data_IF_921046192795
#
_entry.id   IF_921046192795
#
_cell.length_a   1.000
_cell.length_b   1.000
_cell.length_c   1.000
_cell.angle_alpha   90.00
_cell.angle_beta   90.00
_cell.angle_gamma   90.00
#
_symmetry.space_group_name_H-M   'P 1'
#
loop_
_entity.id
_entity.type
_entity.pdbx_description
1 polymer ?
#
# COMPACT_ATOMS: atom_id res chain seq x y z
N UNK A 1 7.60 -4.94 40.05
CA UNK A 1 6.92 -3.36 38.69
C UNK A 1 8.41 -3.46 37.61
N UNK A 2 8.15 -3.56 36.34
CA UNK A 2 8.99 -3.84 35.51
C UNK A 2 9.70 -2.66 35.07
N UNK A 3 11.21 -2.97 34.90
CA UNK A 3 12.40 -1.98 34.18
C UNK A 3 12.19 -2.02 32.93
N UNK A 4 12.02 -0.64 32.28
CA UNK A 4 12.15 -0.28 30.92
C UNK A 4 12.66 0.64 30.38
N UNK A 5 13.55 1.28 31.54
CA UNK A 5 14.19 2.78 30.91
C UNK A 5 15.31 2.49 30.30
N UNK A 6 16.46 1.37 30.25
CA UNK A 6 17.77 1.51 29.88
C UNK A 6 18.51 0.59 28.88
N UNK A 7 17.52 0.73 27.35
CA UNK A 7 18.12 0.11 26.16
C UNK A 7 17.77 0.96 24.87
N UNK A 8 17.27 1.52 24.83
CA UNK A 8 16.87 1.76 23.11
C UNK A 8 17.62 2.30 22.70
N UNK A 9 17.77 3.43 22.96
CA UNK A 9 18.66 4.19 22.61
C UNK A 9 20.13 4.28 23.15
N UNK A 10 21.03 3.75 23.02
CA UNK A 10 22.88 3.42 23.80
C UNK A 10 23.42 3.58 22.14
N UNK A 11 23.14 4.72 21.53
CA UNK A 11 24.03 5.35 20.47
C UNK A 11 25.15 6.04 20.50
N UNK A 12 26.22 5.32 21.20
CA UNK A 12 27.34 5.86 21.06
C UNK A 12 27.86 6.52 20.03
N UNK A 13 27.65 7.91 19.96
CA UNK A 13 28.65 8.74 19.02
C UNK A 13 30.05 9.09 19.44
N UNK A 14 30.82 8.18 18.68
CA UNK A 14 31.93 8.45 18.67
C UNK A 14 32.52 9.62 18.15
N UNK A 15 32.59 10.71 18.79
CA UNK A 15 33.29 11.76 18.04
C UNK A 15 34.98 11.79 18.09
N UNK A 16 35.22 11.45 16.41
CA UNK A 16 36.49 11.45 16.07
C UNK A 16 37.23 12.83 15.27
N UNK A 17 37.16 13.98 15.93
CA UNK A 17 37.84 14.90 15.03
C UNK A 17 39.76 14.64 15.99
N UNK A 18 40.49 14.79 14.54
CA UNK A 18 41.74 14.98 14.78
C UNK A 18 42.27 15.64 13.17
N UNK A 19 41.96 17.18 13.66
CA UNK A 19 42.54 17.80 12.22
C UNK A 19 44.01 18.16 11.76
N UNK A 20 44.35 17.40 10.84
CA UNK A 20 45.34 18.52 10.21
C UNK A 20 45.62 17.99 8.87
N UNK A 21 46.58 19.20 7.53
CA UNK A 21 46.30 19.03 6.10
C UNK A 21 47.29 18.44 5.55
N UNK A 22 47.01 17.88 4.69
CA UNK A 22 48.49 17.46 3.51
C UNK A 22 47.47 17.40 2.15
N UNK A 23 48.35 18.74 0.66
CA UNK A 23 48.09 18.70 -0.24
C UNK A 23 47.82 17.60 -1.66
N UNK A 24 46.54 18.23 -2.18
CA UNK A 24 46.31 17.91 -4.10
C UNK A 24 46.63 16.76 -4.68
N UNK A 25 45.62 15.97 -5.09
CA UNK A 25 45.60 14.95 -6.67
C UNK A 25 44.04 15.08 -6.63
N UNK A 26 43.98 15.75 -8.05
CA UNK A 26 42.95 15.49 -8.75
C UNK A 26 42.94 14.69 -9.62
N UNK A 27 42.44 12.88 -9.36
CA UNK A 27 42.27 11.92 -10.13
C UNK A 27 40.78 11.70 -10.28
N UNK A 28 40.29 12.18 -11.38
CA UNK A 28 39.05 11.37 -11.93
C UNK A 28 38.83 10.51 -11.62
N UNK A 29 38.28 9.56 -10.89
CA UNK A 29 37.69 8.47 -10.41
C UNK A 29 35.83 8.57 -10.46
N UNK A 30 35.39 7.82 -11.48
CA UNK A 30 33.68 7.63 -10.99
C UNK A 30 33.26 7.26 -9.42
N UNK A 31 33.52 8.09 -8.95
CA UNK A 31 33.30 7.68 -7.50
C UNK A 31 31.94 6.99 -7.00
N UNK A 32 31.65 5.79 -7.21
CA UNK A 32 30.27 4.86 -6.45
C UNK A 32 29.79 5.34 -5.67
N UNK A 33 28.58 6.15 -5.72
CA UNK A 33 27.48 7.26 -5.00
C UNK A 33 27.21 5.78 -3.36
N UNK A 34 27.55 6.38 -2.81
CA UNK A 34 27.75 5.60 -0.83
C UNK A 34 26.25 5.23 -1.35
N UNK A 35 25.63 4.18 -0.96
CA UNK A 35 24.24 3.98 -0.84
C UNK A 35 23.61 4.86 0.11
N UNK A 36 24.04 5.01 1.17
CA UNK A 36 23.95 6.37 1.90
C UNK A 36 22.93 7.57 1.18
N UNK A 37 24.04 7.99 0.16
CA UNK A 37 23.61 9.44 -0.71
C UNK A 37 22.28 8.77 -1.30
N UNK A 38 21.62 7.86 -1.58
CA UNK A 38 20.70 7.37 -2.29
C UNK A 38 18.97 7.44 -1.37
N UNK A 39 19.71 8.19 -0.53
CA UNK A 39 18.16 7.37 0.67
C UNK A 39 18.19 8.90 1.82
N UNK A 40 19.51 9.55 1.75
CA UNK A 40 19.79 10.90 2.31
C UNK A 40 18.58 12.10 2.27
N UNK A 41 17.18 12.01 3.20
CA UNK A 41 16.99 13.36 2.82
C UNK A 41 17.68 14.02 3.92
N UNK A 42 17.79 15.59 4.04
CA UNK A 42 17.36 16.87 4.85
C UNK A 42 16.45 16.70 5.76
N UNK A 43 16.87 17.31 6.52
CA UNK A 43 16.40 17.64 7.76
C UNK A 43 15.00 18.64 7.90
N UNK A 44 15.40 19.48 6.92
CA UNK A 44 14.41 20.29 6.36
C UNK A 44 13.18 19.86 5.42
N UNK A 45 13.56 19.11 4.45
CA UNK A 45 13.10 17.76 4.00
C UNK A 45 11.90 17.39 4.57
N UNK A 46 12.32 16.85 5.52
CA UNK A 46 11.96 16.07 6.38
C UNK A 46 10.73 16.80 6.93
N UNK A 47 10.93 17.88 8.03
CA UNK A 47 9.83 18.75 8.15
C UNK A 47 9.20 18.91 7.25
N UNK A 48 8.97 19.31 5.96
CA UNK A 48 7.98 19.87 5.18
C UNK A 48 6.88 19.04 4.60
N UNK A 49 7.87 17.48 4.40
CA UNK A 49 6.93 16.15 4.40
C UNK A 49 6.15 16.26 5.82
N UNK A 50 6.71 16.14 6.68
CA UNK A 50 5.93 16.19 8.21
C UNK A 50 4.68 16.91 8.16
N UNK A 51 4.45 17.98 8.04
CA UNK A 51 4.03 19.35 7.81
C UNK A 51 2.99 19.13 6.60
N UNK A 52 3.26 18.52 5.64
CA UNK A 52 2.27 17.95 4.92
C UNK A 52 1.29 16.64 5.03
N UNK A 53 2.13 15.60 5.66
CA UNK A 53 1.62 14.64 5.79
C UNK A 53 0.26 14.05 6.59
N UNK A 54 -0.46 13.31 5.85
CA UNK A 54 -2.20 12.92 6.08
C UNK A 54 -1.92 11.70 6.49
N UNK A 55 -2.69 11.00 7.48
CA UNK A 55 -2.96 9.52 7.39
C UNK A 55 -3.81 8.97 6.38
N UNK A 56 -3.47 8.45 5.29
CA UNK A 56 -4.58 7.92 4.36
C UNK A 56 -5.57 6.94 5.48
N UNK A 57 -6.68 7.17 5.86
CA UNK A 57 -7.89 6.23 6.18
C UNK A 57 -8.50 6.13 5.28
N UNK A 58 -8.66 4.61 4.83
CA UNK A 58 -9.50 4.03 4.21
C UNK A 58 -11.06 4.17 4.79
N UNK A 59 -12.15 5.10 3.83
CA UNK A 59 -13.78 4.86 4.35
C UNK A 59 -14.37 3.73 3.95
N UNK A 60 -13.78 2.47 3.12
CA UNK A 60 -14.70 1.56 2.58
C UNK A 60 -14.87 2.49 1.23
N UNK A 61 -14.21 3.24 0.76
CA UNK A 61 -14.76 4.04 -0.86
C UNK A 61 -13.98 3.43 -2.15
N UNK A 62 -13.26 2.58 -1.49
CA UNK A 62 -12.01 2.41 -2.56
C UNK A 62 -12.99 1.75 -3.87
N UNK A 63 -13.66 1.16 -3.60
CA UNK A 63 -14.67 0.60 -5.22
C UNK A 63 -14.83 1.87 -5.98
N UNK A 64 -15.01 3.07 -5.60
CA UNK A 64 -15.52 4.02 -6.29
C UNK A 64 -14.28 4.58 -7.34
N UNK A 65 -13.07 4.09 -6.90
CA UNK A 65 -11.83 4.69 -7.37
C UNK A 65 -11.65 3.32 -8.61
N UNK A 66 -12.14 2.36 -8.96
CA UNK A 66 -12.14 1.33 -9.88
C UNK A 66 -13.18 1.62 -10.88
N UNK A 67 -12.37 1.93 -12.11
CA UNK A 67 -13.17 1.56 -13.41
C UNK A 67 -13.36 0.32 -13.97
N UNK A 68 -15.00 0.23 -14.30
CA UNK A 68 -15.29 -1.06 -14.62
C UNK A 68 -16.00 -0.38 -15.85
N UNK A 69 -16.10 -1.43 -17.22
CA UNK A 69 -15.27 -2.81 -17.18
C UNK A 69 -13.67 -2.71 -17.11
N UNK A 70 -13.68 -4.20 -16.32
CA UNK A 70 -12.18 -3.97 -16.51
C UNK A 70 -11.39 -4.67 -17.67
N UNK A 71 -10.44 -3.79 -18.36
CA UNK A 71 -9.74 -4.24 -19.43
C UNK A 71 -9.10 -5.31 -20.25
N UNK A 72 -8.93 -6.00 -20.98
CA UNK A 72 -8.88 -7.46 -21.93
C UNK A 72 -7.45 -8.08 -20.50
N UNK A 73 -6.50 -7.02 -20.33
CA UNK A 73 -5.42 -7.37 -19.04
C UNK A 73 -5.60 -6.64 -17.97
N UNK A 74 -5.77 -7.45 -17.06
CA UNK A 74 -5.63 -6.55 -15.21
C UNK A 74 -4.30 -7.08 -14.81
N UNK A 75 -3.61 -5.86 -14.51
CA UNK A 75 -2.52 -6.03 -13.54
C UNK A 75 -2.79 -6.61 -12.41
N UNK A 76 -1.49 -6.85 -11.84
CA UNK A 76 -1.89 -7.53 -10.33
C UNK A 76 -2.28 -6.39 -9.28
N UNK A 77 -1.64 -5.04 -9.52
CA UNK A 77 -1.93 -4.13 -8.31
C UNK A 77 -3.47 -3.87 -8.49
N UNK A 78 -4.21 -3.69 -9.98
CA UNK A 78 -5.67 -3.43 -10.04
C UNK A 78 -6.51 -4.70 -9.95
N UNK A 79 -5.99 -6.20 -9.50
CA UNK A 79 -6.21 -7.48 -8.96
C UNK A 79 -6.58 -7.42 -7.82
N UNK A 80 -5.43 -6.85 -6.75
CA UNK A 80 -5.48 -6.47 -5.46
C UNK A 80 -5.86 -5.74 -4.88
N UNK A 81 -5.84 -4.09 -5.49
CA UNK A 81 -7.42 -3.17 -5.44
C UNK A 81 -8.60 -3.26 -5.36
N UNK A 82 -8.84 -4.37 -6.41
CA UNK A 82 -10.19 -4.89 -6.46
C UNK A 82 -10.55 -5.56 -5.56
N UNK A 83 -10.20 -6.88 -4.78
CA UNK A 83 -9.95 -7.28 -3.62
C UNK A 83 -10.15 -6.50 -2.47
N UNK A 84 -9.34 -6.12 -2.43
CA UNK A 84 -9.43 -4.77 -1.21
C UNK A 84 -10.78 -4.47 -1.05
N UNK A 85 -11.03 -3.56 -2.50
CA UNK A 85 -12.69 -3.27 -2.43
C UNK A 85 -13.38 -3.59 -2.17
N UNK A 86 -13.79 -5.23 -2.44
CA UNK A 86 -14.79 -5.82 -2.08
C UNK A 86 -14.54 -6.24 -0.29
N UNK A 87 -13.10 -6.75 0.11
CA UNK A 87 -13.17 -6.92 1.26
C UNK A 87 -13.84 -5.65 2.70
N UNK A 88 -13.28 -3.97 2.24
CA UNK A 88 -14.02 -3.20 3.12
C UNK A 88 -15.24 -2.99 3.07
N UNK A 89 -15.94 -3.48 1.65
CA UNK A 89 -17.45 -2.81 1.83
C UNK A 89 -17.89 -4.07 2.38
N UNK A 90 -17.63 -5.68 2.53
CA UNK A 90 -17.72 -6.11 3.74
C UNK A 90 -17.54 -6.13 4.82
N UNK A 91 -16.16 -5.10 5.41
CA UNK A 91 -15.64 -5.29 6.57
C UNK A 91 -16.93 -3.93 6.96
N UNK A 92 -16.98 -2.80 6.31
CA UNK A 92 -17.74 -1.68 6.71
C UNK A 92 -18.99 -1.95 6.34
N UNK A 93 -19.82 -3.58 5.98
CA UNK A 93 -20.85 -3.89 6.19
C UNK A 93 -22.01 -3.33 5.43
N UNK A 94 -21.68 -2.94 4.21
CA UNK A 94 -22.02 -2.21 3.19
C UNK A 94 -22.68 -3.25 2.22
N UNK A 95 -22.81 -4.57 2.37
CA UNK A 95 -22.92 -5.93 2.23
C UNK A 95 -23.86 -5.55 0.59
N UNK A 96 -24.91 -5.15 0.45
CA UNK A 96 -25.62 -4.69 -0.57
C UNK A 96 -25.07 -4.15 -1.79
N UNK A 97 -24.03 -3.72 -1.63
CA UNK A 97 -22.92 -2.51 -2.64
C UNK A 97 -22.03 -3.81 -2.65
N UNK A 98 -21.05 -4.49 -1.91
CA UNK A 98 -20.46 -5.52 -2.11
C UNK A 98 -20.68 -6.78 -2.95
N UNK A 99 -22.06 -6.73 -2.85
CA UNK A 99 -22.85 -7.96 -3.92
C UNK A 99 -22.87 -7.37 -5.04
N UNK A 100 -23.40 -6.04 -5.10
CA UNK A 100 -23.41 -5.33 -6.82
C UNK A 100 -22.16 -4.76 -7.71
N UNK A 101 -21.32 -4.68 -6.95
CA UNK A 101 -19.85 -4.66 -6.80
C UNK A 101 -19.50 -5.90 -8.03
N UNK A 102 -19.60 -7.03 -6.92
CA UNK A 102 -19.05 -8.01 -7.61
C UNK A 102 -19.34 -8.63 -8.43
N UNK A 103 -21.45 -8.22 -8.53
CA UNK A 103 -22.06 -8.92 -10.00
C UNK A 103 -21.23 -8.02 -10.85
N UNK A 104 -21.20 -6.82 -10.99
CA UNK A 104 -21.18 -5.85 -11.77
C UNK A 104 -19.00 -6.13 -12.78
N UNK A 105 -19.09 -6.95 -11.54
CA UNK A 105 -17.45 -6.95 -12.23
C UNK A 105 -17.15 -8.46 -12.58
N UNK A 106 -18.26 -9.15 -12.38
CA UNK A 106 -18.50 -10.98 -13.34
C UNK A 106 -18.89 -11.10 -14.33
N UNK A 107 -20.15 -10.08 -14.42
CA UNK A 107 -21.21 -9.85 -15.65
C UNK A 107 -20.71 -9.34 -16.62
N UNK A 108 -19.34 -8.56 -16.51
CA UNK A 108 -19.13 -7.80 -18.01
C UNK A 108 -18.74 -7.62 -19.19
N UNK A 109 -18.99 -6.93 -19.94
CA UNK A 109 -19.01 -7.55 -21.69
C UNK A 109 -17.83 -8.33 -22.34
N UNK A 110 -17.58 -9.39 -21.66
CA UNK A 110 -17.45 -10.65 -22.47
C UNK A 110 -17.34 -11.88 -22.03
N UNK A 111 -18.10 -12.38 -21.07
CA UNK A 111 -18.56 -13.92 -20.73
C UNK A 111 -17.80 -14.52 -20.56
N UNK A 112 -16.49 -13.84 -19.67
CA UNK A 112 -15.57 -14.52 -18.85
C UNK A 112 -15.16 -13.77 -18.22
N UNK A 113 -14.28 -13.84 -17.10
CA UNK A 113 -13.72 -13.25 -16.18
C UNK A 113 -12.77 -12.50 -16.94
N UNK A 114 -12.28 -11.61 -17.99
CA UNK A 114 -11.52 -10.26 -18.93
C UNK A 114 -10.16 -10.37 -18.27
N UNK A 115 -9.42 -11.60 -18.02
CA UNK A 115 -7.90 -11.56 -17.61
C UNK A 115 -7.84 -11.38 -16.12
N UNK A 116 -8.84 -11.98 -14.99
CA UNK A 116 -9.10 -12.07 -14.00
C UNK A 116 -8.47 -13.52 -13.70
N UNK A 117 -7.67 -14.14 -13.30
CA UNK A 117 -7.19 -15.22 -12.48
C UNK A 117 -8.23 -16.13 -12.17
N UNK A 118 -8.28 -17.50 -11.91
CA UNK A 118 -9.46 -18.37 -11.31
C UNK A 118 -9.48 -18.27 -10.17
N UNK A 119 -8.81 -18.04 -8.98
CA UNK A 119 -8.47 -17.92 -8.01
C UNK A 119 -9.09 -16.20 -7.43
N UNK A 120 -8.75 -15.67 -7.93
CA UNK A 120 -9.29 -14.20 -7.56
C UNK A 120 -10.91 -14.06 -7.75
N UNK A 121 -11.46 -15.11 -8.82
CA UNK A 121 -12.54 -15.33 -9.59
C UNK A 121 -13.41 -15.75 -8.02
N UNK A 122 -13.01 -16.67 -8.03
CA UNK A 122 -13.05 -17.91 -6.72
C UNK A 122 -13.33 -16.73 -5.43
N UNK A 123 -12.56 -16.19 -4.72
CA UNK A 123 -12.54 -15.29 -3.74
C UNK A 123 -13.49 -14.34 -3.51
N UNK A 124 -13.31 -13.09 -4.99
CA UNK A 124 -15.14 -12.81 -5.32
C UNK A 124 -15.70 -13.09 -5.30
N UNK A 125 -16.71 -14.82 -5.67
CA UNK A 125 -17.70 -15.35 -5.36
C UNK A 125 -17.63 -15.75 -4.03
N UNK A 126 -16.83 -16.12 -3.11
CA UNK A 126 -16.97 -16.13 -1.84
C UNK A 126 -16.92 -14.95 -0.92
N UNK A 127 -16.30 -14.34 -1.29
CA UNK A 127 -17.35 -12.62 -0.68
C UNK A 127 -18.60 -12.25 -0.88
N UNK A 128 -18.77 -12.65 -2.26
CA UNK A 128 -20.19 -12.01 -2.54
C UNK A 128 -21.24 -13.21 -1.89
N UNK A 129 -21.13 -14.49 -1.45
CA UNK A 129 -21.70 -15.62 -1.20
C UNK A 129 -22.07 -15.10 0.51
N UNK A 130 -21.24 -14.44 1.38
CA UNK A 130 -20.82 -14.08 2.37
C UNK A 130 -21.71 -12.32 2.51
N UNK A 131 -21.54 -11.64 1.70
CA UNK A 131 -22.36 -10.75 2.15
C UNK A 131 -23.96 -10.97 1.42
N UNK A 132 -24.21 -11.72 0.56
CA UNK A 132 -25.60 -12.30 0.61
C UNK A 132 -25.83 -12.81 1.80
N UNK A 133 -25.35 -13.60 2.23
CA UNK A 133 -25.59 -14.32 3.62
C UNK A 133 -25.72 -13.03 5.29
N UNK A 134 -24.81 -12.30 4.72
CA UNK A 134 -24.97 -11.38 5.79
C UNK A 134 -26.19 -10.11 5.40
N UNK A 135 -26.64 -9.59 4.49
CA UNK A 135 -27.51 -8.95 4.25
C UNK A 135 -28.86 -9.40 4.95
N UNK A 136 -28.86 -10.68 4.32
CA UNK A 136 -30.10 -11.58 4.47
C UNK A 136 -30.77 -11.93 5.81
N UNK A 137 -28.93 -11.70 6.77
CA UNK A 137 -29.17 -11.90 8.71
C UNK A 137 -29.27 -10.67 9.12
N UNK A 138 -29.27 -9.17 8.21
CA UNK A 138 -29.17 -7.67 8.55
C UNK A 138 -30.19 -6.87 8.45
N UNK A 139 -31.32 -7.68 8.27
CA UNK A 139 -32.44 -6.90 7.80
C UNK A 139 -33.56 -7.52 8.60
#
# INVERSE_FOLDING_TARGET
MADFEAGLFSISISDGDDSAPEAAEPSKSTAKVPGSARIAQSEDEFQAVKQGYRVKVENGELWKDITLPLGDKVTKPEVQALLHAVEELYFFKRYDEGVVFVRRLLDGEEGSSGGLEADTVKLLRYYQSKCEQRASASG
#
